data_IF_483242572924
#
_entry.id   IF_483242572924
#
_cell.length_a   1.000
_cell.length_b   1.000
_cell.length_c   1.000
_cell.angle_alpha   90.00
_cell.angle_beta   90.00
_cell.angle_gamma   90.00
#
_symmetry.space_group_name_H-M   'P 1'
#
loop_
_entity.id
_entity.type
_entity.pdbx_description
1 polymer ?
#
# COMPACT_ATOMS: atom_id res chain seq x y z
N UNK A 1 5.71 15.25 -12.45
CA UNK A 1 5.14 15.39 -11.18
C UNK A 1 6.33 14.53 -10.18
N UNK A 2 6.82 15.40 -9.54
CA UNK A 2 7.87 14.82 -8.33
C UNK A 2 6.52 13.61 -7.23
N UNK A 3 6.71 12.57 -7.52
CA UNK A 3 6.12 11.28 -7.06
C UNK A 3 7.18 10.94 -5.49
N UNK A 4 8.71 11.43 -5.46
CA UNK A 4 9.34 10.72 -4.86
C UNK A 4 9.12 11.43 -3.23
N UNK A 5 9.35 12.16 -3.09
CA UNK A 5 8.72 13.01 -1.51
C UNK A 5 7.48 12.37 -0.73
N UNK A 6 6.59 12.23 -1.52
CA UNK A 6 5.29 11.45 -1.00
C UNK A 6 5.52 10.14 -0.58
N UNK A 7 6.45 9.88 -1.69
CA UNK A 7 6.49 7.90 -1.87
C UNK A 7 7.07 7.80 -0.73
N UNK A 8 8.76 8.36 -0.15
CA UNK A 8 9.23 8.10 0.64
C UNK A 8 8.24 8.54 2.20
N UNK A 9 7.67 9.44 2.24
CA UNK A 9 6.79 9.63 3.34
C UNK A 9 6.01 8.78 3.36
N UNK A 10 5.14 8.26 2.55
CA UNK A 10 4.27 6.97 2.39
C UNK A 10 5.36 5.65 2.96
N UNK A 11 6.33 5.26 2.45
CA UNK A 11 6.66 3.91 2.80
C UNK A 11 7.40 3.75 4.13
N UNK A 12 8.19 5.12 4.64
CA UNK A 12 9.16 5.50 5.89
C UNK A 12 8.60 4.64 7.08
N UNK A 13 6.97 4.71 7.39
CA UNK A 13 6.32 3.79 8.94
C UNK A 13 5.89 2.49 8.22
N UNK A 14 6.14 2.42 7.17
CA UNK A 14 6.23 0.67 6.63
C UNK A 14 7.41 -0.03 6.22
N UNK A 15 8.19 0.37 6.17
CA UNK A 15 9.72 -0.15 6.06
C UNK A 15 10.38 -1.08 7.15
N UNK A 16 9.99 -0.41 8.37
CA UNK A 16 10.28 -1.69 9.11
C UNK A 16 9.72 -3.09 9.64
N UNK A 17 8.22 -2.98 8.71
CA UNK A 17 7.64 -4.13 8.49
C UNK A 17 7.64 -4.94 7.48
N UNK A 18 7.96 -4.03 6.47
CA UNK A 18 8.67 -4.40 4.93
C UNK A 18 10.07 -5.84 4.81
N UNK A 19 10.73 -4.43 5.63
CA UNK A 19 12.02 -5.38 5.84
C UNK A 19 12.64 -6.49 6.92
N UNK A 20 11.22 -6.69 7.60
CA UNK A 20 11.17 -7.63 8.78
C UNK A 20 11.94 -7.41 9.81
N UNK A 21 12.26 -6.04 9.91
CA UNK A 21 12.34 -5.05 11.29
C UNK A 21 12.06 -5.52 12.39
N UNK A 22 10.35 -4.81 12.42
CA UNK A 22 9.61 -5.53 13.50
C UNK A 22 9.13 -5.00 14.55
N UNK A 23 8.13 -4.29 14.56
CA UNK A 23 6.94 -4.01 15.52
C UNK A 23 5.95 -3.22 15.03
N UNK A 24 4.70 -3.94 14.80
CA UNK A 24 3.26 -3.67 14.29
C UNK A 24 3.28 -2.51 13.39
N UNK A 25 2.60 -2.86 11.88
CA UNK A 25 1.93 -2.81 10.74
C UNK A 25 1.11 -1.72 11.76
N UNK A 26 1.11 0.13 11.32
CA UNK A 26 1.04 1.14 11.80
C UNK A 26 -1.15 1.14 11.73
N UNK A 27 -1.80 0.74 12.44
CA UNK A 27 -3.20 0.95 12.38
C UNK A 27 -3.67 2.42 11.95
N UNK A 28 -3.43 2.37 10.84
CA UNK A 28 -4.01 3.53 10.11
C UNK A 28 -4.98 3.29 9.45
N UNK A 29 -6.11 3.12 10.61
CA UNK A 29 -7.51 3.37 9.73
C UNK A 29 -7.33 4.53 8.78
N UNK A 30 -8.48 3.68 7.73
CA UNK A 30 -8.75 4.34 6.46
C UNK A 30 -8.28 5.06 5.59
N UNK A 31 -6.64 4.66 4.98
CA UNK A 31 -6.01 5.15 3.69
C UNK A 31 -6.12 4.02 2.69
N UNK A 32 -6.77 4.48 1.95
CA UNK A 32 -7.28 3.69 0.95
C UNK A 32 -6.21 2.70 0.07
N UNK A 33 -5.25 2.95 0.40
CA UNK A 33 -3.37 2.25 0.03
C UNK A 33 -3.21 1.52 1.11
N UNK A 34 -2.88 1.95 2.18
CA UNK A 34 -2.70 1.11 3.67
C UNK A 34 -1.14 0.48 3.26
N UNK A 35 -1.58 -0.55 4.15
CA UNK A 35 -0.46 -1.77 4.52
C UNK A 35 0.50 -2.37 2.92
N UNK A 36 -0.86 -2.16 2.39
CA UNK A 36 -1.18 -3.54 0.75
C UNK A 36 -0.56 -2.49 -0.28
N UNK A 37 -0.56 -1.43 -0.04
CA UNK A 37 0.02 -0.58 -1.19
C UNK A 37 1.27 0.01 -1.24
N UNK A 38 1.40 -0.07 0.32
CA UNK A 38 3.44 0.09 0.67
C UNK A 38 4.07 -1.43 0.35
N UNK A 39 3.20 -2.57 0.36
CA UNK A 39 3.99 -4.14 -0.31
C UNK A 39 3.79 -4.27 -1.57
N UNK A 40 2.95 -3.53 -2.53
CA UNK A 40 3.17 -3.77 -3.70
C UNK A 40 4.08 -3.08 -4.40
N UNK A 41 4.20 -1.06 -3.71
CA UNK A 41 5.19 -0.78 -4.37
C UNK A 41 6.83 -0.95 -3.90
N UNK A 42 6.83 -1.24 -2.87
CA UNK A 42 8.12 -2.25 -2.43
C UNK A 42 8.49 -3.58 -3.25
N UNK A 43 7.42 -4.25 -3.39
CA UNK A 43 7.86 -5.12 -4.56
C UNK A 43 8.15 -4.98 -5.89
N UNK A 44 7.69 -3.72 -6.20
CA UNK A 44 8.36 -3.39 -7.59
C UNK A 44 9.40 -2.45 -7.49
N UNK A 45 9.92 -1.99 -6.61
CA UNK A 45 11.09 -1.56 -6.09
C UNK A 45 11.93 -2.35 -5.74
N UNK A 46 12.05 -3.17 -5.12
CA UNK A 46 13.18 -4.01 -4.26
C UNK A 46 14.21 -5.25 -5.38
N UNK A 47 13.85 -5.17 -6.80
CA UNK A 47 15.02 -5.70 -7.68
C UNK A 47 15.50 -4.26 -8.07
N UNK A 48 15.44 -2.89 -8.05
CA UNK A 48 15.84 -1.96 -8.64
C UNK A 48 16.72 -1.21 -7.04
N UNK A 49 16.51 -1.47 -5.71
CA UNK A 49 17.12 -1.51 -5.00
C UNK A 49 18.57 -2.51 -4.55
N UNK A 50 17.70 -3.45 -4.79
CA UNK A 50 19.07 -5.19 -4.55
C UNK A 50 20.20 -4.65 -5.46
N UNK A 51 19.72 -4.31 -7.19
CA UNK A 51 20.77 -3.65 -7.67
C UNK A 51 21.72 -2.42 -7.39
N UNK A 52 20.84 -2.30 -6.41
CA UNK A 52 21.92 -0.52 -5.81
C UNK A 52 22.63 -0.55 -4.40
N UNK A 53 23.66 -1.26 -3.87
CA UNK A 53 24.03 -1.12 -2.41
C UNK A 53 23.74 0.25 -1.59
N UNK A 54 23.93 1.30 -2.41
CA UNK A 54 23.60 2.66 -1.61
C UNK A 54 22.64 2.93 -1.48
N UNK A 55 21.49 2.67 -2.11
CA UNK A 55 19.61 1.98 -1.99
C UNK A 55 18.86 1.32 -0.89
N UNK A 56 20.10 0.02 -1.04
CA UNK A 56 19.55 -0.87 0.18
C UNK A 56 19.80 -0.08 1.54
N UNK A 57 21.46 0.09 1.53
CA UNK A 57 21.52 0.97 2.97
C UNK A 57 21.12 1.84 3.29
N UNK A 58 20.11 3.16 2.42
CA UNK A 58 19.18 4.16 3.09
C UNK A 58 18.37 3.30 3.17
N UNK A 59 17.38 2.13 2.66
CA UNK A 59 16.25 1.74 3.13
C UNK A 59 16.31 0.94 4.49
N UNK A 60 17.77 0.20 4.59
CA UNK A 60 17.91 -0.24 5.86
C UNK A 60 17.61 0.65 7.15
N UNK A 61 18.64 1.96 6.62
CA UNK A 61 18.90 3.21 7.66
C UNK A 61 17.55 3.61 7.62
N UNK A 62 16.65 4.14 6.98
CA UNK A 62 15.16 4.96 7.47
C UNK A 62 14.14 3.65 7.51
N UNK A 63 14.93 2.59 7.47
CA UNK A 63 13.39 1.28 8.15
C UNK A 63 13.98 1.16 10.01
N UNK A 64 15.07 1.66 10.03
CA UNK A 64 15.64 1.28 11.91
C UNK A 64 15.29 3.25 12.10
N UNK A 65 15.04 4.04 11.34
CA UNK A 65 15.10 5.66 11.65
C UNK A 65 14.08 6.09 11.12
N UNK A 66 12.49 6.17 11.21
CA UNK A 66 11.69 6.59 10.04
C UNK A 66 11.50 7.78 10.06
N UNK A 67 11.89 8.40 10.80
CA UNK A 67 11.55 9.59 11.59
C UNK A 67 13.21 10.98 11.10
N UNK A 68 14.38 10.07 10.70
CA UNK A 68 15.45 10.66 10.45
C UNK A 68 15.37 11.25 9.24
N UNK A 69 15.88 12.53 9.48
CA UNK A 69 15.55 13.69 8.13
C UNK A 69 16.78 13.26 7.42
N UNK A 70 18.21 12.81 7.53
CA UNK A 70 19.42 12.26 6.73
C UNK A 70 18.80 11.09 6.08
N UNK A 71 18.16 10.25 6.64
CA UNK A 71 17.93 9.36 6.16
C UNK A 71 17.24 8.87 5.13
N UNK A 72 15.91 9.77 4.93
CA UNK A 72 14.69 10.15 4.60
C UNK A 72 15.36 10.88 3.26
N UNK A 73 16.24 11.90 3.59
CA UNK A 73 17.29 12.47 2.21
C UNK A 73 17.83 11.47 1.34
N UNK A 74 18.38 10.84 2.26
CA UNK A 74 19.69 9.71 1.26
C UNK A 74 18.44 8.52 0.92
N UNK A 75 17.41 8.36 0.88
CA UNK A 75 16.31 7.59 0.57
C UNK A 75 15.28 8.13 -0.73
N UNK A 76 15.25 9.17 -0.71
CA UNK A 76 14.97 10.54 -1.65
C UNK A 76 15.95 10.60 -2.88
N UNK A 77 17.02 10.22 -2.63
CA UNK A 77 18.22 10.44 -3.24
C UNK A 77 18.50 9.24 -4.16
N UNK A 78 18.43 8.58 -3.33
CA UNK A 78 18.29 7.18 -4.51
C UNK A 78 17.36 6.70 -5.14
N UNK A 79 16.22 6.78 -4.31
CA UNK A 79 14.83 6.58 -5.29
C UNK A 79 14.75 7.76 -6.60
N UNK A 80 14.99 8.85 -6.21
CA UNK A 80 15.05 9.76 -7.84
C UNK A 80 16.03 9.09 -8.16
N UNK A 81 17.52 8.75 -8.27
CA UNK A 81 18.77 7.59 -9.18
C UNK A 81 17.75 6.69 -9.88
N UNK A 82 16.86 5.85 -9.35
CA UNK A 82 15.95 4.73 -10.08
C UNK A 82 15.15 5.00 -10.25
N UNK A 83 13.96 6.10 -10.10
CA UNK A 83 12.85 6.08 -10.93
C UNK A 83 12.67 7.36 -12.08
N UNK A 84 14.15 8.02 -12.07
CA UNK A 84 14.25 9.49 -13.26
C UNK A 84 15.52 8.36 -13.86
N UNK A 85 15.46 7.46 -13.84
CA UNK A 85 16.02 6.58 -15.38
C UNK A 85 15.17 6.45 -15.75
N UNK A 86 15.34 6.59 -17.25
CA UNK A 86 14.45 6.44 -18.62
C UNK A 86 14.09 4.93 -18.84
N UNK A 87 14.67 3.85 -18.41
CA UNK A 87 14.49 2.79 -18.20
C UNK A 87 13.59 2.35 -17.42
N UNK A 88 12.97 3.08 -16.08
CA UNK A 88 12.16 2.81 -14.92
C UNK A 88 11.11 4.01 -15.01
N UNK A 89 10.88 4.60 -16.76
CA UNK A 89 9.74 5.76 -16.48
C UNK A 89 8.41 5.14 -16.37
N UNK A 90 8.22 3.62 -16.70
CA UNK A 90 7.11 2.93 -16.86
C UNK A 90 6.91 2.54 -14.92
N UNK A 91 8.02 2.13 -14.13
CA UNK A 91 7.74 1.98 -12.75
C UNK A 91 7.35 3.46 -12.44
N UNK A 92 7.74 4.64 -12.49
CA UNK A 92 7.40 5.52 -11.80
C UNK A 92 5.93 5.81 -12.11
N UNK A 93 5.61 5.85 -13.05
CA UNK A 93 4.03 5.98 -13.76
C UNK A 93 3.38 5.19 -12.87
N UNK A 94 3.49 4.16 -12.24
CA UNK A 94 3.41 2.62 -11.61
C UNK A 94 2.55 2.89 -10.43
N UNK A 95 3.73 3.52 -10.01
CA UNK A 95 4.12 3.62 -8.11
C UNK A 95 3.27 5.29 -7.96
N UNK A 96 3.29 5.90 -9.19
CA UNK A 96 2.67 7.41 -9.19
C UNK A 96 0.91 6.94 -9.22
N UNK A 97 0.65 5.85 -9.82
CA UNK A 97 -0.76 5.71 -10.01
C UNK A 97 -1.32 4.56 -8.36
N UNK A 98 -0.29 3.86 -8.38
CA UNK A 98 -0.75 2.78 -7.04
C UNK A 98 -0.92 4.33 -5.45
N UNK A 99 0.28 4.97 -5.32
CA UNK A 99 0.22 6.24 -4.35
C UNK A 99 -1.36 7.28 -4.36
N UNK A 100 -1.87 7.29 -6.02
CA UNK A 100 -2.79 8.38 -5.77
C UNK A 100 -4.13 7.83 -5.51
N UNK A 101 -3.98 6.50 -4.99
CA UNK A 101 -4.92 5.46 -4.97
C UNK A 101 -6.05 4.84 -6.00
N UNK A 102 -5.43 5.20 -7.27
CA UNK A 102 -6.12 4.68 -8.46
C UNK A 102 -5.91 3.20 -8.26
N UNK A 103 -6.41 2.39 -8.38
CA UNK A 103 -6.25 1.00 -7.84
C UNK A 103 -5.58 0.22 -9.21
N UNK A 104 -4.68 -0.24 -9.22
CA UNK A 104 -3.87 -0.71 -10.11
C UNK A 104 -5.10 -1.73 -10.80
N UNK A 105 -5.48 -0.88 -11.90
CA UNK A 105 -6.78 -1.74 -12.63
C UNK A 105 -6.26 -2.77 -13.76
N UNK A 106 -6.47 -4.04 -13.17
CA UNK A 106 -6.47 -5.47 -14.14
C UNK A 106 -5.04 -5.69 -14.08
N UNK A 107 -4.39 -6.34 -13.80
CA UNK A 107 -4.11 -7.77 -14.21
C UNK A 107 -2.85 -8.32 -13.16
N UNK A 108 -3.65 -8.54 -11.75
CA UNK A 108 -3.40 -9.49 -10.82
C UNK A 108 -4.73 -9.88 -10.07
N UNK A 109 -4.81 -11.07 -9.98
CA UNK A 109 -5.60 -11.85 -9.23
C UNK A 109 -4.61 -12.02 -7.85
N UNK A 110 -4.98 -11.03 -7.21
CA UNK A 110 -4.63 -10.58 -5.58
C UNK A 110 -5.93 -10.85 -4.84
N UNK A 111 -6.34 -12.02 -4.25
CA UNK A 111 -7.50 -12.10 -3.62
C UNK A 111 -7.34 -11.12 -2.02
N UNK A 112 -6.94 -9.71 -2.26
CA UNK A 112 -7.43 -9.08 -1.25
C UNK A 112 -8.57 -8.41 -0.83
N UNK A 113 -8.99 -9.80 -0.22
CA UNK A 113 -10.25 -9.11 1.16
C UNK A 113 -9.53 -8.11 2.44
N UNK A 114 -10.24 -7.41 1.59
CA UNK A 114 -9.92 -5.79 2.85
C UNK A 114 -11.23 -5.50 2.55
N UNK A 115 -11.95 -6.05 3.15
CA UNK A 115 -13.35 -5.77 3.47
C UNK A 115 -13.28 -5.67 5.22
N UNK A 116 -12.70 -4.55 5.84
CA UNK A 116 -13.00 -4.22 7.11
C UNK A 116 -14.59 -2.92 6.26
N UNK A 117 -14.89 -3.20 5.67
CA UNK A 117 -16.36 -2.19 5.55
C UNK A 117 -17.50 -3.44 6.03
N UNK A 118 -17.90 -2.39 7.02
CA UNK A 118 -19.68 -2.46 7.36
C UNK A 118 -20.33 -2.91 6.42
N UNK A 119 -20.84 -4.84 5.68
CA UNK A 119 -21.82 -4.78 5.34
C UNK A 119 -22.87 -4.39 6.12
N UNK A 120 -23.10 -3.51 6.49
CA UNK A 120 -24.80 -3.36 6.70
C UNK A 120 -25.42 -3.87 5.50
N UNK A 121 -26.23 -5.23 5.90
CA UNK A 121 -27.14 -5.58 4.75
C UNK A 121 -28.17 -4.97 5.35
N UNK A 122 -28.22 -3.67 4.63
CA UNK A 122 -29.64 -2.73 4.58
C UNK A 122 -30.10 -3.54 3.30
N UNK A 123 -30.95 -4.52 3.80
CA UNK A 123 -31.78 -5.70 3.32
C UNK A 123 -33.03 -6.18 3.99
N UNK A 124 -33.79 -5.42 4.29
CA UNK A 124 -35.15 -5.46 4.91
C UNK A 124 -35.86 -6.94 4.38
N UNK A 125 -35.46 -7.58 4.24
CA UNK A 125 -36.03 -9.15 3.57
C UNK A 125 -36.95 -9.39 4.91
N UNK A 126 -38.07 -8.14 4.68
CA UNK A 126 -39.63 -8.61 4.75
C UNK A 126 -39.77 -10.26 5.23
N UNK A 127 -39.98 -11.11 6.22
CA UNK A 127 -40.88 -12.02 6.95
C UNK A 127 -41.82 -12.20 5.72
N UNK A 128 -41.98 -12.47 4.29
CA UNK A 128 -43.17 -12.96 4.10
C UNK A 128 -42.77 -14.58 4.09
N UNK A 129 -43.47 -14.75 5.44
CA UNK A 129 -43.89 -15.63 6.04
C UNK A 129 -45.06 -16.18 5.18
N UNK A 130 -45.16 -16.33 4.22
CA UNK A 130 -46.40 -17.44 3.37
C UNK A 130 -47.53 -17.58 4.38
N UNK A 131 -48.24 -16.71 4.81
CA UNK A 131 -49.52 -17.04 5.14
C UNK A 131 -50.64 -18.01 5.10
N UNK A 132 -50.36 -18.71 5.57
CA UNK A 132 -51.44 -20.28 5.36
C UNK A 132 -52.46 -20.05 6.50
N UNK A 133 -53.52 -19.48 5.96
CA UNK A 133 -54.69 -18.86 7.08
C UNK A 133 -55.49 -20.47 7.04
N UNK A 134 -55.20 -20.84 8.03
CA UNK A 134 -55.93 -22.15 8.89
C UNK A 134 -56.38 -21.37 9.62
N UNK A 135 -57.71 -20.48 9.84
CA UNK A 135 -58.77 -20.46 10.46
C UNK A 135 -59.84 -20.81 10.88
N UNK A 136 -60.17 -22.04 11.47
CA UNK A 136 -61.42 -22.31 12.93
C UNK A 136 -62.32 -21.83 12.48
N UNK A 137 -63.50 -22.35 12.78
CA UNK A 137 -63.87 -23.12 14.10
C UNK A 137 -63.93 -24.42 14.43
#
# INVERSE_FOLDING_TARGET
MDIITPLVSFLAPYLPTLLGLGKKALDKGAEKLGEKGAEEIFKKLSPHLETKPSAKEAIVYVAENPDDADGLGQLRLQLKKILEAPENAVLKAEIAKILEGEEATENGKFNINAQGANIGVIGDRAKIDNMNFGSKP
#
